data_IF_063782457273
#
_entry.id   IF_063782457273
#
_cell.length_a   1.000
_cell.length_b   1.000
_cell.length_c   1.000
_cell.angle_alpha   90.00
_cell.angle_beta   90.00
_cell.angle_gamma   90.00
#
_symmetry.space_group_name_H-M   'P 1'
#
loop_
_entity.id
_entity.type
_entity.pdbx_description
1 polymer ?
#
# COMPACT_ATOMS: atom_id res chain seq x y z
N UNK A 1 13.99 2.08 24.94
CA UNK A 1 14.44 2.47 23.47
C UNK A 1 13.24 3.72 23.16
N UNK A 2 13.96 4.90 21.87
CA UNK A 2 13.07 5.89 21.85
C UNK A 2 12.61 5.75 20.65
N UNK A 3 11.45 6.06 19.76
CA UNK A 3 11.16 5.52 18.56
C UNK A 3 11.65 7.00 17.97
N UNK A 4 12.62 6.80 16.88
CA UNK A 4 12.53 7.84 15.96
C UNK A 4 12.13 8.29 14.89
N UNK A 5 11.87 7.18 14.34
CA UNK A 5 10.76 6.94 13.15
C UNK A 5 9.84 5.92 13.11
N UNK A 6 8.58 6.12 12.28
CA UNK A 6 8.04 5.64 11.89
C UNK A 6 7.35 5.52 10.36
N UNK A 7 7.56 3.68 10.01
CA UNK A 7 7.14 3.83 8.86
C UNK A 7 5.92 2.67 8.43
N UNK A 8 5.38 3.40 7.21
CA UNK A 8 3.75 3.18 7.29
C UNK A 8 3.84 2.22 6.59
N UNK A 9 2.82 1.44 6.11
CA UNK A 9 2.05 0.86 4.72
C UNK A 9 0.93 1.93 4.26
N UNK A 10 1.17 1.96 2.67
CA UNK A 10 -0.31 2.83 2.43
C UNK A 10 -1.51 2.66 2.20
N UNK A 11 -1.81 1.29 1.70
CA UNK A 11 -3.42 0.88 1.07
C UNK A 11 -3.50 0.67 2.79
N UNK A 12 -5.26 0.24 3.14
CA UNK A 12 -5.78 -0.15 3.98
C UNK A 12 -5.06 0.48 5.60
N UNK A 13 -4.25 1.19 5.35
CA UNK A 13 -3.34 1.99 6.57
C UNK A 13 -3.18 3.56 6.81
N UNK A 14 -2.96 3.54 5.39
CA UNK A 14 -3.23 5.85 5.22
C UNK A 14 -4.07 6.02 4.41
N UNK A 15 -4.30 5.23 3.59
CA UNK A 15 -5.54 5.63 2.96
C UNK A 15 -6.13 3.92 2.53
N UNK A 16 -8.06 3.93 2.50
CA UNK A 16 -8.33 2.65 2.01
C UNK A 16 -9.16 2.20 0.69
N UNK A 17 -9.38 1.69 -0.26
CA UNK A 17 -9.58 1.11 -0.99
C UNK A 17 -11.27 0.39 -1.19
N UNK A 18 -11.17 0.63 -0.11
CA UNK A 18 -12.81 -0.13 0.64
C UNK A 18 -14.16 1.16 0.60
N UNK A 19 -13.27 2.49 0.46
CA UNK A 19 -14.26 3.19 0.26
C UNK A 19 -15.12 3.58 -1.06
N UNK A 20 -14.44 2.84 -2.27
CA UNK A 20 -14.78 3.30 -3.25
C UNK A 20 -14.89 1.67 -4.35
N UNK A 21 -15.70 2.29 -5.05
CA UNK A 21 -15.71 0.96 -5.77
C UNK A 21 -14.27 0.56 -6.19
N UNK A 22 -13.95 -1.35 -6.17
CA UNK A 22 -13.19 -1.98 -6.65
C UNK A 22 -12.83 -1.77 -7.77
N UNK A 23 -11.66 -1.79 -8.67
CA UNK A 23 -11.45 -2.27 -9.94
C UNK A 23 -9.95 -3.20 -10.44
N UNK A 24 -10.38 -4.48 -9.72
CA UNK A 24 -9.05 -5.15 -9.92
C UNK A 24 -9.55 -6.28 -11.06
N UNK A 25 -8.67 -7.38 -11.48
CA UNK A 25 -8.84 -8.45 -12.33
C UNK A 25 -10.61 -9.01 -12.58
N UNK A 26 -11.36 -8.91 -11.31
CA UNK A 26 -12.57 -9.75 -11.61
C UNK A 26 -13.69 -8.65 -12.41
N UNK A 27 -13.48 -7.37 -11.77
CA UNK A 27 -14.58 -6.16 -12.04
C UNK A 27 -13.93 -5.63 -13.49
N UNK A 28 -12.74 -5.80 -13.91
CA UNK A 28 -12.47 -5.93 -15.07
C UNK A 28 -12.79 -6.54 -15.95
N UNK A 29 -12.97 -7.96 -15.47
CA UNK A 29 -13.43 -8.97 -16.51
C UNK A 29 -14.60 -8.34 -16.08
N UNK A 30 -15.54 -8.50 -15.53
CA UNK A 30 -17.07 -8.47 -15.30
C UNK A 30 -17.19 -7.15 -16.55
N UNK A 31 -16.92 -6.35 -16.53
CA UNK A 31 -16.84 -4.51 -16.93
C UNK A 31 -16.78 -4.93 -18.25
N UNK A 32 -15.87 -5.84 -18.95
CA UNK A 32 -15.69 -6.53 -20.42
C UNK A 32 -16.64 -7.55 -20.67
N UNK A 33 -17.19 -7.77 -20.23
CA UNK A 33 -18.47 -8.98 -20.59
C UNK A 33 -17.68 -10.68 -20.48
N UNK A 34 -16.05 -10.54 -19.80
CA UNK A 34 -15.31 -11.49 -19.85
C UNK A 34 -15.38 -12.49 -18.37
N UNK A 35 -15.72 -14.52 -18.66
CA UNK A 35 -15.52 -14.56 -17.31
C UNK A 35 -14.71 -14.34 -16.65
N UNK A 36 -14.84 -14.23 -15.16
CA UNK A 36 -13.48 -13.90 -14.19
C UNK A 36 -12.54 -15.36 -14.28
N UNK A 37 -12.60 -16.49 -14.82
CA UNK A 37 -11.89 -17.65 -14.83
C UNK A 37 -11.06 -17.62 -16.04
N UNK A 38 -11.71 -16.64 -17.11
CA UNK A 38 -10.91 -16.87 -18.55
C UNK A 38 -9.59 -15.76 -18.49
N UNK A 39 -9.71 -14.22 -17.74
CA UNK A 39 -8.91 -13.15 -17.47
C UNK A 39 -8.29 -13.53 -16.38
N UNK A 40 -8.35 -13.97 -15.15
CA UNK A 40 -7.66 -13.70 -14.14
C UNK A 40 -6.34 -14.39 -13.71
N UNK A 41 -6.16 -15.82 -14.64
CA UNK A 41 -4.86 -16.31 -14.95
C UNK A 41 -4.14 -15.72 -15.56
N UNK A 42 -4.28 -14.74 -16.72
CA UNK A 42 -3.05 -13.45 -17.54
C UNK A 42 -3.36 -12.46 -16.29
N UNK A 43 -4.12 -12.24 -15.68
CA UNK A 43 -3.57 -10.97 -15.06
C UNK A 43 -3.20 -11.17 -13.77
N UNK A 44 -3.11 -12.39 -13.27
CA UNK A 44 -2.01 -13.14 -12.04
C UNK A 44 -0.74 -13.50 -12.66
N UNK A 45 -0.82 -13.99 -14.06
CA UNK A 45 0.94 -14.03 -14.54
C UNK A 45 1.57 -12.74 -14.33
N UNK A 46 0.71 -11.83 -14.51
CA UNK A 46 1.75 -10.42 -14.41
C UNK A 46 1.77 -9.47 -13.06
N UNK A 47 1.12 -10.39 -12.09
CA UNK A 47 0.87 -9.67 -11.29
C UNK A 47 2.77 -9.18 -10.52
N UNK A 48 3.56 -10.09 -10.47
CA UNK A 48 5.06 -9.71 -9.86
C UNK A 48 5.58 -8.83 -10.61
N UNK A 49 5.58 -8.96 -12.30
CA UNK A 49 6.07 -8.23 -13.06
C UNK A 49 5.64 -6.47 -12.64
N UNK A 50 4.48 -6.39 -12.52
CA UNK A 50 3.74 -5.32 -11.90
C UNK A 50 4.09 -4.61 -11.06
N UNK A 51 3.79 -5.54 -9.95
CA UNK A 51 4.31 -4.65 -8.61
C UNK A 51 6.13 -4.16 -8.79
N UNK A 52 6.75 -4.83 -9.13
CA UNK A 52 8.55 -4.74 -9.08
C UNK A 52 8.69 -3.93 -10.52
N UNK A 53 8.16 -3.17 -11.52
CA UNK A 53 8.55 -1.94 -12.03
C UNK A 53 8.34 -2.95 -13.50
N UNK A 54 8.67 -4.05 -13.43
CA UNK A 54 9.19 -4.36 -14.93
C UNK A 54 8.17 -4.48 -15.75
N UNK A 55 6.88 -4.24 -15.65
CA UNK A 55 5.42 -3.97 -16.86
C UNK A 55 4.60 -3.03 -15.97
N UNK A 56 4.47 -2.21 -16.77
CA UNK A 56 3.00 -0.84 -16.33
C UNK A 56 2.14 -1.46 -16.32
N UNK A 57 1.08 -1.09 -15.36
CA UNK A 57 -0.46 -1.32 -15.46
C UNK A 57 -0.87 -1.49 -17.02
N UNK A 58 -0.65 -0.29 -18.08
CA UNK A 58 -1.06 0.11 -19.15
C UNK A 58 -0.72 -1.14 -20.29
N UNK A 59 0.55 -1.38 -20.19
CA UNK A 59 1.07 -2.71 -21.02
C UNK A 59 0.64 -3.90 -20.95
N UNK A 60 0.38 -4.25 -19.42
CA UNK A 60 -0.40 -5.34 -18.96
C UNK A 60 -1.72 -5.51 -19.40
N UNK A 61 -2.63 -4.64 -19.74
CA UNK A 61 -4.12 -4.22 -20.16
C UNK A 61 -3.74 -4.38 -21.60
N UNK A 62 -2.64 -3.65 -22.16
CA UNK A 62 -2.82 -3.82 -24.01
C UNK A 62 -2.70 -5.33 -24.26
N UNK A 63 -1.51 -6.13 -23.37
CA UNK A 63 -1.07 -7.70 -23.83
C UNK A 63 -2.60 -8.28 -23.69
N UNK A 64 -2.92 -8.12 -22.47
CA UNK A 64 -4.32 -9.01 -21.89
C UNK A 64 -5.49 -8.57 -22.40
N UNK A 65 -5.90 -7.28 -23.09
CA UNK A 65 -7.48 -7.51 -23.62
C UNK A 65 -6.81 -8.16 -25.15
N UNK A 66 -5.36 -7.71 -26.07
CA UNK A 66 -5.16 -7.87 -27.18
C UNK A 66 -5.55 -9.78 -27.36
N UNK A 67 -5.14 -10.51 -26.39
CA UNK A 67 -5.35 -12.34 -26.13
C UNK A 67 -6.93 -12.28 -26.01
N UNK A 68 -7.60 -11.51 -26.06
CA UNK A 68 -9.62 -11.49 -25.65
C UNK A 68 -9.89 -11.02 -27.12
N UNK A 69 -9.14 -10.05 -28.07
CA UNK A 69 -9.52 -9.58 -29.28
C UNK A 69 -10.44 -8.32 -29.03
N UNK A 70 -10.41 -7.60 -27.42
CA UNK A 70 -10.89 -6.44 -26.71
C UNK A 70 -9.94 -5.90 -26.68
N UNK A 71 -8.94 -5.26 -27.58
CA UNK A 71 -7.75 -4.29 -27.73
C UNK A 71 -8.96 -2.67 -27.98
N UNK A 72 -9.88 -2.22 -28.10
CA UNK A 72 -10.09 -1.28 -28.13
C UNK A 72 -10.84 -0.81 -27.08
N UNK A 73 -10.96 -1.31 -26.25
CA UNK A 73 -11.23 -1.00 -24.64
C UNK A 73 -10.46 -1.00 -23.69
N UNK A 74 -9.49 -1.04 -24.42
CA UNK A 74 -7.67 -0.23 -23.47
C UNK A 74 -7.95 1.21 -22.52
N UNK A 75 -8.01 2.09 -23.45
CA UNK A 75 -8.31 3.55 -22.64
C UNK A 75 -9.50 3.68 -21.77
N UNK A 76 -10.03 2.92 -22.34
CA UNK A 76 -11.82 2.80 -21.23
C UNK A 76 -11.19 2.38 -19.91
N UNK A 77 -10.25 1.02 -19.82
CA UNK A 77 -10.04 0.63 -18.67
C UNK A 77 -9.24 0.90 -17.93
N UNK A 78 -8.16 1.65 -18.34
CA UNK A 78 -6.78 2.37 -17.95
C UNK A 78 -7.21 3.64 -17.11
N UNK A 79 -7.86 4.02 -18.19
CA UNK A 79 -9.02 5.21 -17.74
C UNK A 79 -9.78 5.31 -15.98
N UNK A 80 -10.67 4.08 -15.98
CA UNK A 80 -11.32 3.84 -15.07
C UNK A 80 -10.66 3.38 -14.12
N UNK A 81 -9.56 2.41 -14.17
CA UNK A 81 -8.84 2.24 -13.02
C UNK A 81 -8.10 3.30 -12.43
N UNK A 82 -7.57 4.57 -12.89
CA UNK A 82 -7.35 5.30 -12.42
C UNK A 82 -7.73 6.24 -11.94
N UNK A 83 -8.94 6.76 -12.10
CA UNK A 83 -10.11 7.46 -11.67
C UNK A 83 -10.34 6.43 -10.44
N UNK A 84 -10.55 5.46 -10.25
CA UNK A 84 -11.10 4.59 -9.22
C UNK A 84 -10.09 4.59 -8.11
N UNK A 85 -8.50 4.46 -8.61
CA UNK A 85 -7.36 4.42 -7.59
C UNK A 85 -7.37 6.14 -6.73
N UNK A 86 -7.42 7.12 -7.74
CA UNK A 86 -7.41 8.00 -7.30
C UNK A 86 -8.48 8.90 -6.40
N UNK A 87 -9.65 8.29 -6.13
CA UNK A 87 -11.00 8.11 -5.45
C UNK A 87 -10.68 7.65 -3.79
N UNK A 88 -9.08 7.01 -3.81
CA UNK A 88 -9.05 6.20 -2.45
C UNK A 88 -8.21 7.29 -1.62
N UNK A 89 -7.54 8.14 -2.56
CA UNK A 89 -6.65 9.50 -1.64
C UNK A 89 -8.20 10.41 -1.19
N UNK A 90 -9.20 10.33 -1.52
CA UNK A 90 -10.39 11.48 -0.93
C UNK A 90 -10.87 11.21 0.17
N UNK A 91 -10.52 10.10 0.89
CA UNK A 91 -11.41 9.66 2.06
C UNK A 91 -10.18 8.97 2.85
N UNK A 92 -9.38 10.19 3.41
CA UNK A 92 -8.62 9.68 4.15
C UNK A 92 -9.56 9.52 5.43
N UNK A 93 -8.87 8.52 6.94
CA UNK A 93 -9.83 9.16 7.71
C UNK A 93 -8.97 10.03 8.84
N UNK A 94 -9.79 10.48 9.54
CA UNK A 94 -9.23 12.23 9.43
C UNK A 94 -8.46 12.30 10.78
N UNK A 95 -7.93 11.04 11.15
CA UNK A 95 -6.85 11.04 12.27
C UNK A 95 -5.31 10.77 11.24
N UNK A 96 -5.51 11.05 9.88
CA UNK A 96 -3.89 10.48 9.21
C UNK A 96 -3.77 12.00 9.22
N UNK A 97 -3.79 13.25 8.59
CA UNK A 97 -2.95 14.20 8.50
C UNK A 97 -2.50 14.72 9.80
N UNK A 98 -3.10 14.79 10.91
CA UNK A 98 -2.92 15.31 11.92
C UNK A 98 -1.80 14.44 12.88
N UNK A 99 -1.66 12.78 12.31
CA UNK A 99 -0.69 11.91 12.89
C UNK A 99 0.44 12.05 11.95
N UNK A 100 0.17 12.23 10.68
CA UNK A 100 1.49 12.90 10.23
C UNK A 100 2.27 13.99 10.37
N UNK A 101 1.71 15.23 10.62
CA UNK A 101 1.77 16.78 11.26
C UNK A 101 2.26 16.48 12.37
N UNK A 102 1.67 15.84 13.55
CA UNK A 102 2.31 15.80 14.88
C UNK A 102 3.53 14.59 14.98
N UNK A 103 3.76 13.98 14.11
CA UNK A 103 5.42 13.12 14.11
C UNK A 103 5.58 14.14 13.54
N UNK A 104 6.26 14.75 12.32
CA UNK A 104 6.97 15.91 11.68
C UNK A 104 7.54 16.99 13.00
N UNK A 105 6.41 17.39 13.54
CA UNK A 105 6.69 18.31 14.73
C UNK A 105 7.44 17.81 15.53
N UNK A 106 7.14 16.48 16.45
CA UNK A 106 8.15 15.81 16.82
C UNK A 106 9.59 15.51 16.81
N UNK A 107 9.55 15.77 15.56
CA UNK A 107 10.66 15.52 14.89
C UNK A 107 11.24 14.31 14.44
N UNK A 108 10.06 13.36 14.37
CA UNK A 108 9.74 12.03 14.29
C UNK A 108 10.32 11.62 12.64
N UNK A 109 11.14 10.77 11.69
CA UNK A 109 10.82 10.51 10.46
C UNK A 109 9.80 9.72 10.03
N UNK A 110 9.26 10.46 9.03
CA UNK A 110 8.77 8.82 7.47
C UNK A 110 8.94 8.30 7.07
N UNK A 111 9.02 7.13 7.35
CA UNK A 111 8.96 6.12 5.91
C UNK A 111 7.93 6.37 5.26
N UNK A 112 8.04 4.85 3.79
CA UNK A 112 6.66 5.08 3.68
C UNK A 112 7.31 3.49 2.66
N UNK A 113 6.97 2.31 3.21
CA UNK A 113 6.86 0.88 2.24
C UNK A 113 4.98 0.34 1.38
N UNK A 114 5.27 -0.07 0.85
CA UNK A 114 3.92 -0.07 -0.30
C UNK A 114 3.95 -0.87 -1.34
N UNK A 115 3.53 -1.94 -1.51
CA UNK A 115 3.41 -2.40 -2.43
C UNK A 115 2.09 -2.41 -3.79
N UNK A 116 2.75 -1.83 -4.50
CA UNK A 116 2.51 -0.93 -5.89
C UNK A 116 2.21 -1.01 -6.71
N UNK A 117 1.31 -1.00 -7.79
CA UNK A 117 1.52 -1.03 -9.71
C UNK A 117 2.19 0.27 -9.86
N UNK A 118 2.21 0.50 -11.56
CA UNK A 118 2.66 2.01 -11.79
C UNK A 118 2.03 3.35 -11.73
N UNK A 119 0.24 2.82 -12.13
CA UNK A 119 -0.48 3.76 -11.69
C UNK A 119 -0.78 4.48 -10.75
N UNK A 120 -0.44 3.32 -9.64
CA UNK A 120 -0.58 3.51 -7.80
C UNK A 120 0.66 4.39 -7.40
N UNK A 121 1.73 3.33 -7.85
CA UNK A 121 2.86 4.96 -7.68
C UNK A 121 2.58 6.56 -7.84
N UNK A 122 2.32 6.34 -9.39
CA UNK A 122 2.07 7.89 -9.71
C UNK A 122 1.23 8.33 -9.05
N UNK A 123 0.17 7.76 -8.42
CA UNK A 123 -1.04 8.61 -7.72
C UNK A 123 -0.59 9.16 -5.94
N UNK A 124 0.58 7.83 -5.43
CA UNK A 124 1.00 8.36 -4.32
C UNK A 124 1.90 9.44 -4.34
N UNK A 125 2.59 9.90 -5.64
CA UNK A 125 3.38 10.53 -5.49
C UNK A 125 2.94 11.76 -5.93
N UNK A 126 2.14 12.41 -6.32
CA UNK A 126 0.85 13.26 -6.64
C UNK A 126 -0.40 12.73 -5.24
N UNK A 127 -0.21 12.51 -4.66
CA UNK A 127 -1.17 12.96 -3.44
C UNK A 127 -0.44 13.83 -2.13
N UNK A 128 -1.37 13.88 -1.52
CA UNK A 128 -0.71 15.37 -0.13
C UNK A 128 -0.10 14.69 0.55
N UNK A 129 -0.29 13.19 0.69
CA UNK A 129 0.62 12.73 1.68
C UNK A 129 1.96 12.44 1.08
N UNK A 130 2.22 12.15 -0.14
CA UNK A 130 3.76 12.02 -0.29
C UNK A 130 5.05 13.20 0.23
N UNK A 131 4.84 14.66 0.37
CA UNK A 131 5.33 15.48 1.23
C UNK A 131 5.90 15.04 2.72
N UNK A 132 4.77 14.05 3.16
CA UNK A 132 5.27 13.78 4.87
C UNK A 132 6.21 12.48 4.82
N UNK A 133 6.71 11.66 3.56
CA UNK A 133 7.71 11.06 3.68
C UNK A 133 9.17 11.41 3.48
N UNK A 134 10.13 10.98 4.31
CA UNK A 134 11.21 11.24 4.12
C UNK A 134 11.95 9.92 3.66
N UNK A 135 11.45 8.90 3.55
CA UNK A 135 12.03 7.75 2.48
C UNK A 135 10.85 6.73 2.20
N UNK A 136 10.12 6.97 1.26
CA UNK A 136 9.19 6.35 0.18
C UNK A 136 10.21 5.53 -0.13
N UNK A 137 9.89 4.07 -0.72
CA UNK A 137 10.13 2.47 -1.02
C UNK A 137 8.56 2.21 -1.77
N UNK A 138 8.33 2.72 -2.75
CA UNK A 138 7.27 1.50 -3.55
C UNK A 138 7.76 0.86 -4.27
N UNK A 139 7.13 -0.52 -4.04
CA UNK A 139 7.98 -1.56 -4.60
C UNK A 139 7.88 -1.74 -6.24
N UNK A 140 6.95 -1.09 -7.08
CA UNK A 140 6.89 -0.44 -8.57
C UNK A 140 8.11 0.16 -8.82
N UNK A 141 8.67 0.72 -8.36
CA UNK A 141 9.87 1.81 -8.37
C UNK A 141 11.23 1.05 -7.85
N UNK A 142 11.24 0.07 -6.59
CA UNK A 142 12.56 -0.20 -6.10
C UNK A 142 12.60 -1.84 -7.00
N UNK A 143 11.77 -2.13 -7.39
CA UNK A 143 11.95 -3.20 -8.67
C UNK A 143 12.01 -4.54 -7.25
N UNK A 144 11.32 -4.51 -5.92
CA UNK A 144 11.62 -5.53 -5.05
C UNK A 144 10.15 -5.21 -4.41
N UNK A 145 9.23 -6.07 -3.39
CA UNK A 145 7.70 -6.10 -2.93
C UNK A 145 8.52 -6.45 -1.40
N UNK A 146 7.19 -6.39 -0.97
CA UNK A 146 7.06 -7.05 0.38
C UNK A 146 6.42 -8.48 0.29
N UNK A 147 6.73 -9.47 1.16
CA UNK A 147 7.75 -9.13 1.98
C UNK A 147 9.12 -9.22 2.06
N UNK A 148 9.72 -9.25 1.26
CA UNK A 148 11.05 -9.21 0.64
C UNK A 148 11.92 -8.11 1.96
N UNK A 149 12.32 -8.79 2.57
CA UNK A 149 13.07 -8.13 3.54
C UNK A 149 14.17 -6.62 2.78
N UNK A 150 14.67 -7.09 1.63
CA UNK A 150 15.43 -5.92 0.83
C UNK A 150 14.76 -4.37 0.76
N UNK A 151 13.45 -4.62 0.65
CA UNK A 151 12.36 -2.43 0.44
C UNK A 151 12.74 -2.50 2.16
N UNK A 152 12.41 -3.66 2.76
CA UNK A 152 12.88 -2.69 4.27
C UNK A 152 14.10 -2.24 4.81
N UNK A 153 15.33 -2.72 4.45
CA UNK A 153 16.23 -2.37 4.60
C UNK A 153 16.86 -1.36 3.54
N UNK A 154 16.53 -0.77 2.45
CA UNK A 154 16.60 0.36 1.75
C UNK A 154 15.76 1.48 2.34
N UNK A 155 14.19 1.00 3.13
CA UNK A 155 13.77 2.48 4.04
C UNK A 155 14.35 2.70 4.86
N UNK A 156 14.85 1.79 5.52
CA UNK A 156 15.81 2.00 6.82
C UNK A 156 17.41 2.54 6.76
N UNK A 157 17.79 2.35 5.87
CA UNK A 157 19.09 2.53 4.97
C UNK A 157 18.50 4.36 4.92
N UNK A 158 17.58 4.65 3.87
CA UNK A 158 17.43 6.13 3.77
C UNK A 158 16.74 7.56 4.90
N UNK A 159 16.40 6.15 5.91
CA UNK A 159 16.16 7.04 7.29
C UNK A 159 17.28 7.23 7.74
N UNK A 160 18.22 6.34 7.95
CA UNK A 160 19.77 6.49 8.39
C UNK A 160 19.52 6.21 10.23
N UNK A 161 18.23 5.17 10.42
CA UNK A 161 17.99 5.18 11.13
C UNK A 161 17.80 3.83 12.00
N UNK A 162 18.36 3.83 13.00
CA UNK A 162 18.68 1.86 13.58
C UNK A 162 17.50 1.19 13.54
N UNK A 163 16.97 -0.09 13.34
CA UNK A 163 15.68 -0.79 13.24
C UNK A 163 14.76 -1.25 14.86
N UNK A 164 15.76 -0.99 15.68
CA UNK A 164 15.21 -1.19 16.87
C UNK A 164 14.62 0.21 18.00
N UNK A 165 14.63 1.53 16.95
CA UNK A 165 14.42 2.84 16.94
C UNK A 165 12.93 3.09 16.03
N UNK A 166 13.01 2.12 15.38
CA UNK A 166 11.60 2.26 14.27
C UNK A 166 10.61 1.57 14.63
N UNK A 167 9.22 1.98 14.72
CA UNK A 167 7.92 1.76 14.45
C UNK A 167 7.59 0.83 13.02
N UNK A 168 6.92 0.11 12.96
CA UNK A 168 6.66 -0.21 11.72
C UNK A 168 4.75 -0.29 11.94
N UNK A 169 3.90 0.73 10.80
CA UNK A 169 2.82 0.27 11.47
C UNK A 169 1.79 0.08 9.67
N UNK A 170 1.05 -0.84 9.83
CA UNK A 170 0.24 -1.44 8.49
C UNK A 170 -0.33 -2.33 9.09
N UNK A 171 -1.57 -3.32 8.00
CA UNK A 171 -2.85 -3.68 8.02
C UNK A 171 -2.70 -5.35 8.64
N UNK A 172 -1.46 -5.69 8.07
CA UNK A 172 -0.72 -6.85 8.45
C UNK A 172 -0.85 -7.76 7.28
N UNK A 173 -1.18 -7.14 5.74
CA UNK A 173 -1.31 -7.57 4.81
C UNK A 173 0.21 -8.13 4.24
N UNK A 174 0.26 -9.08 3.25
CA UNK A 174 1.85 -8.88 2.83
C UNK A 174 2.93 -9.63 4.09
N UNK A 175 2.42 -10.07 5.19
CA UNK A 175 3.62 -11.14 6.18
C UNK A 175 4.31 -9.54 6.52
N UNK A 176 4.16 -8.42 5.99
CA UNK A 176 4.97 -7.42 6.82
C UNK A 176 4.96 -7.35 7.91
N UNK A 177 4.02 -6.97 9.14
CA UNK A 177 4.40 -6.89 10.48
C UNK A 177 5.82 -8.40 10.56
N UNK A 178 5.86 -9.28 10.47
CA UNK A 178 6.85 -10.51 10.66
C UNK A 178 8.08 -9.68 10.39
N UNK A 179 7.68 -9.09 9.09
CA UNK A 179 9.19 -9.28 8.33
C UNK A 179 10.10 -7.87 9.07
N UNK A 180 8.88 -7.21 9.23
CA UNK A 180 9.64 -5.41 10.39
C UNK A 180 10.16 -5.97 11.61
N UNK A 181 9.20 -7.04 11.97
CA UNK A 181 9.81 -7.71 13.90
C UNK A 181 11.20 -8.64 13.25
N UNK A 182 11.21 -9.35 12.29
CA UNK A 182 12.24 -10.35 11.99
C UNK A 182 13.25 -9.06 11.76
N UNK A 183 13.16 -8.18 11.40
CA UNK A 183 14.45 -7.05 10.98
C UNK A 183 14.70 -6.00 12.54
N UNK A 184 13.98 -6.76 13.29
CA UNK A 184 14.20 -5.60 14.91
C UNK A 184 13.68 -4.31 15.14
N UNK A 185 12.41 -4.30 14.11
CA UNK A 185 11.73 -3.39 14.37
C UNK A 185 10.61 -3.37 15.06
N UNK A 186 10.03 -2.57 15.77
CA UNK A 186 8.82 -2.67 16.70
C UNK A 186 7.85 -2.57 15.72
N UNK A 187 6.36 -3.46 15.35
CA UNK A 187 5.83 -3.53 14.92
C UNK A 187 4.13 -3.36 15.09
N UNK A 188 3.26 -2.82 14.54
CA UNK A 188 1.69 -2.51 15.48
C UNK A 188 1.09 -2.83 14.13
N UNK A 189 -0.60 -3.57 14.29
CA UNK A 189 -1.19 -4.02 13.10
C UNK A 189 -2.41 -2.34 13.30
N UNK A 190 -2.01 -2.00 11.90
CA UNK A 190 -3.68 -1.04 12.14
C UNK A 190 -4.64 -1.53 11.54
N UNK A 191 -6.02 -1.09 12.82
CA UNK A 191 -7.15 -1.94 12.16
C UNK A 191 -8.22 -0.73 12.11
N UNK A 192 -8.19 0.21 12.03
CA UNK A 192 -8.76 1.76 11.59
C UNK A 192 -9.43 1.28 11.02
N UNK A 193 -9.03 0.88 9.64
CA UNK A 193 -10.01 0.99 7.85
C UNK A 193 -11.22 -0.28 8.37
N UNK A 194 -10.72 -1.37 9.34
CA UNK A 194 -11.33 -2.87 9.50
C UNK A 194 -12.75 -2.13 8.57
N UNK A 195 -13.62 -1.51 9.77
CA UNK A 195 -14.99 -1.28 9.59
C UNK A 195 -15.11 -0.90 7.68
N UNK A 196 -14.73 -0.20 7.31
CA UNK A 196 -14.87 0.17 6.16
C UNK A 196 -14.80 -0.87 4.76
N UNK A 197 -13.94 -1.87 5.29
CA UNK A 197 -13.37 -2.84 4.62
C UNK A 197 -14.92 -4.33 4.15
N UNK A 198 -14.70 -4.82 2.99
CA UNK A 198 -15.85 -5.73 2.88
C UNK A 198 -14.48 -6.85 3.88
N UNK A 199 -15.56 -7.88 4.63
CA UNK A 199 -15.41 -8.87 5.46
C UNK A 199 -13.87 -9.80 4.84
N UNK A 200 -14.57 -10.29 3.30
CA UNK A 200 -13.73 -11.32 3.20
C UNK A 200 -12.06 -10.55 2.56
N UNK A 201 -12.42 -9.01 2.33
CA UNK A 201 -10.99 -8.27 2.30
C UNK A 201 -10.26 -7.27 2.90
N UNK A 202 -10.31 -8.03 4.39
CA UNK A 202 -9.57 -7.44 5.60
C UNK A 202 -8.69 -8.12 5.74
N UNK A 203 -7.64 -7.97 6.37
CA UNK A 203 -6.52 -8.38 6.58
C UNK A 203 -6.68 -8.93 7.94
N UNK A 204 -6.10 -10.54 8.29
CA UNK A 204 -6.94 -11.39 9.28
C UNK A 204 -5.80 -10.51 10.48
N UNK A 205 -6.69 -10.64 11.93
CA UNK A 205 -6.20 -9.56 12.91
C UNK A 205 -5.13 -10.81 13.58
N UNK A 206 -3.68 -10.04 14.07
CA UNK A 206 -2.42 -10.59 14.23
C UNK A 206 -2.49 -10.60 15.63
N UNK A 207 -2.98 -11.73 16.35
CA UNK A 207 -2.95 -11.33 17.99
C UNK A 207 -1.85 -11.16 18.42
N UNK A 208 -0.30 -11.66 17.72
CA UNK A 208 1.32 -11.67 18.23
C UNK A 208 1.28 -10.04 18.33
N UNK A 209 0.57 -9.36 17.63
CA UNK A 209 0.76 -7.95 17.14
C UNK A 209 0.14 -6.99 17.96
N UNK A 210 0.14 -5.82 19.01
CA UNK A 210 -0.52 -4.85 19.06
C UNK A 210 -1.17 -4.06 17.96
N UNK A 211 -2.62 -4.09 18.43
CA UNK A 211 -3.26 -3.35 17.75
C UNK A 211 -3.68 -2.02 18.06
N UNK A 212 -4.31 -1.29 16.72
CA UNK A 212 -4.26 0.09 17.21
C UNK A 212 -5.56 0.57 16.09
N UNK A 213 -6.51 1.02 16.94
CA UNK A 213 -8.27 1.24 16.72
C UNK A 213 -8.46 3.04 15.99
N UNK A 214 -7.45 3.61 15.94
CA UNK A 214 -7.43 5.07 15.68
C UNK A 214 -5.95 5.68 15.45
N UNK A 215 -5.79 6.10 14.28
CA UNK A 215 -4.69 6.43 13.47
C UNK A 215 -3.73 7.42 14.58
N UNK A 216 -4.12 8.09 15.85
CA UNK A 216 -3.44 9.18 16.64
C UNK A 216 -3.14 8.13 17.66
N UNK A 217 -3.34 6.93 17.79
CA UNK A 217 -2.64 6.12 18.86
C UNK A 217 -1.33 5.65 18.68
N UNK A 218 -0.89 5.57 17.60
CA UNK A 218 0.85 5.88 16.91
C UNK A 218 1.46 6.66 17.99
N UNK A 219 0.58 8.04 18.31
CA UNK A 219 1.59 8.65 19.15
C UNK A 219 2.15 8.45 20.50
N UNK A 220 1.53 7.46 20.89
CA UNK A 220 2.06 6.98 22.16
C UNK A 220 2.95 5.99 22.03
N UNK A 221 3.52 5.22 20.87
CA UNK A 221 4.10 4.71 21.15
C UNK A 221 5.63 5.34 20.48
N UNK A 222 5.86 6.59 19.86
CA UNK A 222 7.22 7.50 20.01
C UNK A 222 7.14 8.32 21.35
N UNK A 223 6.11 8.60 21.97
CA UNK A 223 6.49 9.42 23.62
C UNK A 223 7.20 8.74 24.57
N UNK A 224 7.20 7.25 24.12
CA UNK A 224 8.26 5.89 25.42
C UNK A 224 9.46 6.39 24.81
#
# INVERSE_FOLDING_TARGET
MSIQAVIFDMYETLVTQFCSPLYYGTQIAEDLGLRPEEFLPGWRATEEARATGKLTFEDAMAELLHRHDLSGHHRRVVEKRIAIQADCFRHLHPGILPLLSALRERGIRIGLITNCFSEEAKLIRESELFPYFDAPCLSWEEGVRKPDPAIYRTCLRRLGIAPENCLYVGDGGSFELETARNLGLQAVQATWYRQAAFEHKQAALRPDFPQLSDPMDVLDWVTK
#
